data_IF_107243711817
#
_entry.id   IF_107243711817
#
_cell.length_a   1.000
_cell.length_b   1.000
_cell.length_c   1.000
_cell.angle_alpha   90.00
_cell.angle_beta   90.00
_cell.angle_gamma   90.00
#
_symmetry.space_group_name_H-M   'P 1'
#
loop_
_entity.id
_entity.type
_entity.pdbx_description
1 polymer ?
#
# COMPACT_ATOMS: atom_id res chain seq x y z
N UNK A 1 34.59 -27.33 -13.84
CA UNK A 1 33.72 -28.07 -13.57
C UNK A 1 34.07 -27.72 -12.11
N UNK A 2 33.07 -26.82 -11.73
CA UNK A 2 32.45 -26.91 -10.69
C UNK A 2 30.85 -26.09 -10.26
N UNK A 3 30.14 -26.24 -9.19
CA UNK A 3 29.49 -25.38 -8.65
C UNK A 3 29.23 -23.54 -9.50
N UNK A 4 28.26 -23.02 -8.94
CA UNK A 4 26.75 -23.24 -8.13
C UNK A 4 25.51 -22.24 -8.29
N UNK A 5 24.26 -23.05 -8.35
CA UNK A 5 23.08 -21.98 -7.48
C UNK A 5 22.66 -21.18 -8.74
N UNK A 6 21.46 -21.35 -8.99
CA UNK A 6 20.26 -20.55 -9.51
C UNK A 6 18.75 -21.52 -8.58
N UNK A 7 18.52 -21.24 -7.56
CA UNK A 7 17.27 -21.90 -6.78
C UNK A 7 15.83 -21.68 -7.51
N UNK A 8 15.39 -21.99 -8.68
CA UNK A 8 14.24 -21.81 -9.11
C UNK A 8 12.99 -22.65 -8.11
N UNK A 9 13.03 -21.36 -7.70
CA UNK A 9 11.53 -21.83 -6.88
C UNK A 9 10.00 -21.98 -7.56
N UNK A 10 10.40 -23.05 -8.33
CA UNK A 10 9.32 -23.45 -9.30
C UNK A 10 9.66 -24.88 -9.55
N UNK A 11 9.64 -26.23 -9.09
CA UNK A 11 9.71 -27.50 -8.61
C UNK A 11 8.45 -28.02 -7.92
N UNK A 12 7.62 -28.42 -8.93
CA UNK A 12 7.05 -29.34 -7.79
C UNK A 12 7.62 -30.53 -6.80
N UNK A 13 8.36 -30.48 -6.00
CA UNK A 13 8.96 -30.89 -5.03
C UNK A 13 8.09 -31.89 -4.09
N UNK A 14 7.34 -32.42 -4.25
CA UNK A 14 7.19 -33.80 -3.33
C UNK A 14 6.38 -33.29 -2.04
N UNK A 15 4.72 -32.71 -2.23
CA UNK A 15 4.58 -32.30 -1.10
C UNK A 15 4.58 -32.97 -0.08
N UNK A 16 5.77 -33.24 0.70
CA UNK A 16 5.50 -34.22 2.07
C UNK A 16 4.38 -33.39 3.37
N UNK A 17 3.71 -34.31 3.11
CA UNK A 17 3.01 -34.32 4.01
C UNK A 17 2.43 -32.65 4.65
N UNK A 18 1.85 -31.83 3.86
CA UNK A 18 0.95 -30.60 4.35
C UNK A 18 0.13 -30.70 5.14
N UNK A 19 0.11 -30.42 6.82
CA UNK A 19 -0.54 -31.02 7.54
C UNK A 19 -1.78 -29.10 7.66
N UNK A 20 -2.87 -28.60 7.42
CA UNK A 20 -3.38 -27.44 7.51
C UNK A 20 -4.23 -27.78 8.55
N UNK A 21 -4.23 -26.43 9.78
CA UNK A 21 -4.84 -26.25 10.70
C UNK A 21 -5.65 -24.78 10.54
N UNK A 22 -6.44 -24.51 10.95
CA UNK A 22 -7.02 -23.15 11.21
C UNK A 22 -7.50 -22.56 12.63
N UNK A 23 -7.25 -21.46 13.01
CA UNK A 23 -7.79 -20.89 14.50
C UNK A 23 -7.93 -19.63 14.23
N UNK A 24 -9.25 -19.41 13.97
CA UNK A 24 -9.93 -18.02 14.41
C UNK A 24 -10.16 -17.19 12.60
N UNK A 25 -9.26 -17.44 11.82
CA UNK A 25 -8.83 -17.20 10.34
C UNK A 25 -7.55 -17.04 10.20
N UNK A 26 -6.42 -17.72 11.51
CA UNK A 26 -5.45 -17.32 11.10
C UNK A 26 -4.94 -19.30 10.47
N UNK A 27 -4.42 -19.22 9.52
CA UNK A 27 -3.34 -20.45 8.58
C UNK A 27 -2.68 -20.88 8.88
N UNK A 28 -2.24 -22.30 9.69
CA UNK A 28 -1.11 -22.58 10.23
C UNK A 28 -0.86 -23.91 9.35
N UNK A 29 0.44 -23.85 7.95
CA UNK A 29 0.69 -24.81 7.22
C UNK A 29 1.86 -25.42 7.54
N UNK A 30 1.62 -26.54 8.61
CA UNK A 30 3.03 -27.54 8.96
C UNK A 30 3.20 -28.45 7.65
N UNK A 31 4.93 -28.32 7.51
CA UNK A 31 5.64 -28.84 6.59
C UNK A 31 6.53 -29.51 7.59
N UNK A 32 7.20 -30.63 7.10
CA UNK A 32 8.48 -31.75 7.49
C UNK A 32 9.27 -30.73 8.63
N UNK A 33 9.75 -29.42 7.94
CA UNK A 33 10.90 -29.02 7.96
C UNK A 33 10.11 -27.20 8.25
N UNK A 34 9.57 -26.70 8.51
CA UNK A 34 9.11 -25.34 8.56
C UNK A 34 7.66 -25.25 8.94
N UNK A 35 6.89 -24.14 9.60
CA UNK A 35 5.36 -23.73 9.42
C UNK A 35 5.41 -22.49 8.79
N UNK A 36 4.75 -22.49 8.13
CA UNK A 36 4.05 -21.42 7.56
C UNK A 36 2.76 -21.10 8.37
N UNK A 37 2.83 -19.45 8.19
CA UNK A 37 1.57 -18.52 9.07
C UNK A 37 1.30 -17.65 8.43
N UNK A 38 -0.25 -18.06 7.46
CA UNK A 38 -0.62 -16.61 7.29
C UNK A 38 -1.62 -16.37 8.40
N UNK A 39 -1.70 -14.70 8.47
CA UNK A 39 -2.20 -13.68 9.39
C UNK A 39 -2.96 -12.82 9.11
N UNK A 40 -4.19 -12.29 8.81
CA UNK A 40 -4.37 -11.35 8.35
C UNK A 40 -5.41 -10.51 10.05
N UNK A 41 -4.69 -9.77 10.34
CA UNK A 41 -4.61 -8.85 11.70
C UNK A 41 -6.12 -8.31 11.74
N UNK A 42 -5.85 -7.04 11.13
CA UNK A 42 -7.23 -6.37 11.00
C UNK A 42 -8.61 -7.44 10.89
N UNK A 43 -8.63 -8.61 10.19
CA UNK A 43 -9.73 -9.44 10.03
C UNK A 43 -10.15 -9.97 11.31
N UNK A 44 -8.82 -10.47 12.26
CA UNK A 44 -8.71 -11.57 13.06
C UNK A 44 -9.47 -10.37 14.31
N UNK A 45 -8.72 -9.07 13.97
CA UNK A 45 -9.03 -7.80 15.30
C UNK A 45 -10.92 -7.98 15.06
N UNK A 46 -11.40 -8.03 14.21
CA UNK A 46 -13.01 -7.46 13.53
C UNK A 46 -13.52 -9.57 13.60
N UNK A 47 -13.15 -10.33 14.67
CA UNK A 47 -13.78 -11.77 14.29
C UNK A 47 -13.92 -12.55 12.84
N UNK A 48 -13.20 -12.39 12.29
CA UNK A 48 -12.37 -12.42 11.00
C UNK A 48 -13.74 -11.84 9.70
N UNK A 49 -14.91 -10.56 9.88
CA UNK A 49 -16.02 -10.42 9.29
C UNK A 49 -15.24 -9.58 8.27
N UNK A 50 -14.93 -8.33 8.34
CA UNK A 50 -13.82 -7.12 7.63
C UNK A 50 -12.86 -6.68 8.33
N UNK A 51 -12.21 -5.95 7.38
CA UNK A 51 -11.53 -5.07 7.63
C UNK A 51 -11.43 -3.53 6.97
N UNK A 52 -12.07 -3.01 6.56
CA UNK A 52 -12.92 -1.76 6.71
C UNK A 52 -13.42 -0.58 7.57
N UNK A 53 -13.33 -0.68 8.86
CA UNK A 53 -13.16 0.16 9.93
C UNK A 53 -11.64 0.30 9.68
N UNK A 54 -11.16 1.20 11.29
CA UNK A 54 -10.46 1.54 11.46
C UNK A 54 -9.33 0.82 12.16
N UNK A 55 -8.14 0.16 11.98
CA UNK A 55 -6.82 -0.41 12.64
C UNK A 55 -5.55 0.09 12.90
N UNK A 56 -6.29 0.28 14.63
CA UNK A 56 -4.66 1.48 14.90
C UNK A 56 -3.52 0.86 15.18
N UNK A 57 -2.11 1.75 15.26
CA UNK A 57 -1.08 1.17 15.41
C UNK A 57 -1.63 0.21 16.99
N UNK A 58 -2.24 0.89 17.97
CA UNK A 58 -2.28 -0.34 19.19
C UNK A 58 -2.99 -1.39 19.49
N UNK A 59 -3.74 -1.37 18.52
CA UNK A 59 -4.72 -2.47 17.81
C UNK A 59 -3.93 -3.91 17.22
N UNK A 60 -3.00 -3.38 16.35
CA UNK A 60 -1.96 -3.98 15.97
C UNK A 60 -0.97 -4.93 16.61
N UNK A 61 -0.35 -4.00 17.32
CA UNK A 61 0.28 -4.57 18.58
C UNK A 61 -0.40 -5.92 19.73
N UNK A 62 -1.16 -5.45 19.70
CA UNK A 62 -2.49 -5.81 20.67
C UNK A 62 -2.55 -7.09 19.94
N UNK A 63 -3.12 -7.61 18.91
CA UNK A 63 -3.15 -8.42 18.48
C UNK A 63 -1.93 -9.01 17.97
N UNK A 64 -0.77 -8.78 17.94
CA UNK A 64 0.59 -9.65 17.62
C UNK A 64 0.51 -10.46 19.33
N UNK A 65 0.54 -9.46 20.07
CA UNK A 65 0.49 -10.03 21.91
C UNK A 65 -0.53 -10.84 21.96
N UNK A 66 -1.40 -10.98 21.68
CA UNK A 66 -2.19 -11.59 22.08
C UNK A 66 -2.18 -13.04 21.24
N UNK A 67 -1.56 -13.64 19.81
CA UNK A 67 -1.19 -14.17 19.20
C UNK A 67 0.14 -14.82 20.09
N UNK A 68 1.08 -14.25 20.32
CA UNK A 68 2.40 -15.06 21.08
C UNK A 68 1.32 -15.72 22.38
N UNK A 69 0.52 -15.11 23.42
CA UNK A 69 0.29 -15.67 24.53
C UNK A 69 -0.92 -16.71 24.18
N UNK A 70 -1.31 -16.45 22.88
CA UNK A 70 -2.16 -18.17 22.38
C UNK A 70 -1.88 -18.94 22.16
N UNK A 71 -0.97 -18.89 21.73
CA UNK A 71 0.21 -19.68 21.04
C UNK A 71 1.28 -20.63 21.52
N UNK A 72 1.72 -19.58 23.01
CA UNK A 72 2.95 -19.29 23.84
C UNK A 72 4.20 -19.86 22.26
N UNK A 73 3.93 -18.80 21.00
CA UNK A 73 5.31 -18.74 20.52
C UNK A 73 6.14 -17.70 20.60
N UNK A 74 7.82 -17.96 20.63
CA UNK A 74 8.68 -16.98 20.36
C UNK A 74 8.73 -16.39 19.01
N UNK A 75 8.39 -14.96 19.09
CA UNK A 75 7.76 -14.36 17.99
C UNK A 75 9.04 -13.70 17.10
N UNK A 76 10.18 -14.15 17.93
CA UNK A 76 12.22 -13.99 17.31
C UNK A 76 11.74 -14.85 16.50
N UNK A 77 11.41 -16.32 16.38
CA UNK A 77 11.85 -17.14 15.66
C UNK A 77 10.54 -16.73 14.29
N UNK A 78 9.63 -15.85 14.31
CA UNK A 78 8.78 -16.26 13.25
C UNK A 78 9.38 -14.98 11.82
N UNK A 79 9.67 -15.55 11.05
CA UNK A 79 10.39 -14.60 10.16
C UNK A 79 9.71 -13.96 9.27
N UNK A 80 9.27 -12.75 8.78
CA UNK A 80 8.20 -12.30 7.82
C UNK A 80 8.39 -11.97 6.53
N UNK A 81 7.88 -12.71 5.59
CA UNK A 81 8.52 -12.78 4.51
C UNK A 81 7.03 -11.97 3.95
N UNK A 82 6.22 -12.46 3.73
CA UNK A 82 5.33 -11.39 3.43
C UNK A 82 4.33 -10.34 3.88
N UNK A 83 4.34 -9.19 3.90
CA UNK A 83 3.87 -7.90 4.35
C UNK A 83 2.73 -6.91 3.14
N UNK A 84 1.40 -6.79 4.19
CA UNK A 84 0.69 -5.93 3.58
C UNK A 84 0.22 -4.63 4.50
N UNK A 85 0.35 -3.91 3.95
CA UNK A 85 0.07 -2.47 4.66
C UNK A 85 -0.53 -1.24 4.07
N UNK A 86 -1.77 -0.78 5.05
CA UNK A 86 -2.24 0.47 4.07
C UNK A 86 -2.65 1.44 4.82
N UNK A 87 -3.75 2.20 4.46
CA UNK A 87 -4.51 3.02 5.05
C UNK A 87 -5.79 3.51 3.94
N UNK A 88 -6.59 3.45 4.94
CA UNK A 88 -8.45 3.44 4.70
C UNK A 88 -8.17 5.24 4.57
N UNK A 89 -9.09 6.14 3.49
CA UNK A 89 -9.06 7.08 3.93
C UNK A 89 -10.41 7.56 2.71
N UNK A 90 -11.32 8.93 2.99
CA UNK A 90 -12.32 9.62 2.80
C UNK A 90 -11.58 10.19 1.45
N UNK A 91 -12.36 9.76 0.83
CA UNK A 91 -12.31 10.37 -0.57
C UNK A 91 -12.99 11.81 -0.72
N UNK A 92 -11.83 13.02 -1.32
CA UNK A 92 -12.57 14.29 -1.15
C UNK A 92 -13.70 14.49 -2.23
N UNK A 93 -12.96 13.54 -3.53
CA UNK A 93 -14.28 13.36 -4.33
C UNK A 93 -14.92 12.20 -5.11
N UNK A 94 -15.71 11.78 -5.50
CA UNK A 94 -16.53 10.26 -5.46
C UNK A 94 -15.09 9.71 -6.12
N UNK A 95 -14.95 8.43 -5.23
CA UNK A 95 -14.28 7.30 -5.37
C UNK A 95 -14.08 6.75 -6.63
N UNK A 96 -14.95 6.66 -7.44
CA UNK A 96 -14.70 6.13 -9.05
C UNK A 96 -13.59 6.81 -9.43
N UNK A 97 -14.08 8.44 -9.51
CA UNK A 97 -12.97 9.68 -10.25
C UNK A 97 -12.10 9.39 -9.41
N UNK A 98 -11.66 9.58 -8.36
CA UNK A 98 -9.96 9.08 -7.76
C UNK A 98 -9.67 7.86 -8.09
N UNK A 99 -10.08 6.96 -8.15
CA UNK A 99 -9.02 5.62 -8.72
C UNK A 99 -8.87 5.61 -10.34
N UNK A 100 -9.86 5.88 -10.67
CA UNK A 100 -9.40 6.53 -12.38
C UNK A 100 -8.49 7.48 -13.08
N UNK A 101 -8.06 8.33 -12.10
CA UNK A 101 -7.42 9.63 -12.14
C UNK A 101 -5.98 9.29 -11.30
N UNK A 102 -5.84 8.41 -11.03
CA UNK A 102 -4.50 7.39 -10.58
C UNK A 102 -4.03 6.52 -11.55
N UNK A 103 -3.15 7.58 -12.50
CA UNK A 103 -2.68 6.64 -13.62
C UNK A 103 -1.13 6.12 -13.67
N UNK A 104 -0.54 6.57 -12.16
CA UNK A 104 1.26 6.17 -12.58
C UNK A 104 1.83 6.17 -11.09
N UNK A 105 2.10 5.44 -10.78
CA UNK A 105 3.33 5.17 -9.52
C UNK A 105 4.44 4.81 -9.88
N UNK A 106 5.20 6.17 -9.70
CA UNK A 106 6.87 6.48 -10.42
C UNK A 106 6.12 6.58 -11.90
N UNK A 107 6.86 5.43 -12.42
CA UNK A 107 6.87 5.16 -13.79
C UNK A 107 6.03 4.19 -14.72
N UNK A 108 5.44 3.22 -13.51
CA UNK A 108 4.52 1.65 -13.54
C UNK A 108 2.94 2.23 -13.35
N UNK A 109 3.01 2.02 -14.85
CA UNK A 109 1.13 2.56 -15.19
C UNK A 109 0.10 1.50 -13.93
N UNK A 110 -0.69 2.11 -13.17
CA UNK A 110 -1.70 1.36 -12.77
C UNK A 110 -2.68 0.56 -13.91
N UNK A 111 -2.54 -0.88 -13.17
CA UNK A 111 -3.54 -1.66 -14.56
C UNK A 111 -4.66 -1.77 -12.97
N UNK A 112 -5.76 -2.46 -13.91
CA UNK A 112 -7.00 -3.27 -13.27
C UNK A 112 -6.66 -4.20 -12.04
N UNK A 113 -6.96 -4.43 -11.38
CA UNK A 113 -6.34 -5.45 -10.30
C UNK A 113 -7.39 -6.37 -10.52
N UNK A 114 -7.66 -7.46 -11.19
CA UNK A 114 -8.52 -8.69 -11.02
C UNK A 114 -9.19 -9.27 -9.95
N UNK A 115 -10.42 -8.91 -9.71
CA UNK A 115 -11.80 -9.67 -8.88
C UNK A 115 -12.00 -8.62 -7.64
N UNK A 116 -11.62 -7.24 -8.31
CA UNK A 116 -12.61 -6.00 -7.48
C UNK A 116 -12.97 -4.86 -8.39
N UNK A 117 -14.35 -4.24 -8.92
CA UNK A 117 -14.35 -2.98 -9.22
C UNK A 117 -13.82 -2.04 -8.32
N UNK A 118 -13.29 -0.90 -9.47
CA UNK A 118 -12.49 0.29 -9.09
C UNK A 118 -11.38 -0.22 -8.18
N UNK A 119 -11.03 -1.57 -8.73
CA UNK A 119 -9.25 -1.69 -7.77
C UNK A 119 -8.13 -1.37 -8.78
N UNK A 120 -7.44 -1.29 -8.37
CA UNK A 120 -5.78 -0.53 -9.56
C UNK A 120 -5.00 -1.21 -8.61
N UNK A 121 -3.52 -1.70 -9.16
CA UNK A 121 -2.45 -2.26 -8.62
C UNK A 121 -1.15 -1.67 -9.90
N UNK A 122 -0.40 -1.17 -9.39
CA UNK A 122 0.89 -0.78 -9.85
C UNK A 122 2.27 -1.80 -9.25
N UNK A 123 2.99 -2.32 -10.00
CA UNK A 123 4.37 -2.94 -9.90
C UNK A 123 4.92 -2.41 -11.05
N UNK A 124 6.59 -2.95 -10.38
CA UNK A 124 7.44 -3.00 -11.72
C UNK A 124 7.55 -3.93 -12.27
N UNK A 125 7.99 -4.06 -13.71
CA UNK A 125 7.70 -5.49 -14.89
C UNK A 125 9.03 -5.85 -14.43
N UNK A 126 9.01 -7.16 -14.36
CA UNK A 126 10.59 -7.72 -14.82
C UNK A 126 10.91 -8.11 -16.33
N UNK A 127 12.14 -8.50 -16.89
CA UNK A 127 12.44 -8.75 -18.22
C UNK A 127 11.35 -9.26 -19.03
N UNK A 128 10.77 -10.79 -18.19
CA UNK A 128 9.99 -11.70 -19.02
C UNK A 128 8.41 -10.79 -18.70
N UNK A 129 8.10 -9.76 -18.51
CA UNK A 129 6.47 -9.13 -18.00
C UNK A 129 6.10 -9.63 -17.18
N UNK A 130 6.58 -10.40 -16.03
CA UNK A 130 6.25 -10.82 -14.97
C UNK A 130 5.95 -9.46 -14.14
N UNK A 131 5.12 -9.71 -12.71
CA UNK A 131 5.02 -8.91 -11.74
C UNK A 131 6.14 -9.16 -10.90
N UNK A 132 6.60 -7.66 -10.45
CA UNK A 132 8.02 -7.64 -9.25
C UNK A 132 7.26 -7.56 -8.55
N UNK A 133 7.65 -9.18 -7.06
CA UNK A 133 7.17 -9.55 -5.85
C UNK A 133 7.68 -8.64 -4.67
N UNK A 134 8.78 -7.43 -5.30
CA UNK A 134 9.47 -6.53 -4.01
C UNK A 134 8.71 -5.97 -3.82
N UNK A 135 7.55 -4.94 -4.32
CA UNK A 135 6.79 -3.88 -4.06
C UNK A 135 5.42 -4.01 -5.13
N UNK A 136 4.60 -3.99 -4.43
CA UNK A 136 3.52 -3.25 -5.21
C UNK A 136 2.40 -2.65 -4.58
N UNK A 137 2.25 -1.20 -5.44
CA UNK A 137 1.50 -0.56 -4.78
C UNK A 137 -0.71 -0.39 -5.61
N UNK A 138 -1.30 -0.84 -4.14
CA UNK A 138 -3.17 -1.06 -4.84
C UNK A 138 -3.34 0.28 -3.86
N UNK A 139 -4.41 0.56 -5.15
CA UNK A 139 -5.72 1.72 -4.99
C UNK A 139 -7.07 0.87 -5.25
N UNK A 140 -8.44 0.90 -4.23
CA UNK A 140 -9.20 0.75 -4.29
C UNK A 140 -10.40 1.50 -3.38
N UNK A 141 -11.73 1.46 -3.72
CA UNK A 141 -13.05 1.74 -2.96
C UNK A 141 -13.25 0.60 -2.22
N UNK A 142 -12.90 0.76 -1.09
CA UNK A 142 -13.11 0.12 0.28
C UNK A 142 -14.32 0.01 0.83
N UNK A 143 -15.29 1.00 0.28
CA UNK A 143 -17.08 1.21 0.32
C UNK A 143 -17.55 0.57 -0.18
N UNK A 144 -17.09 -0.18 -1.71
CA UNK A 144 -18.04 -0.73 -2.35
C UNK A 144 -17.44 -2.32 -1.90
N UNK A 145 -16.34 -2.79 -1.56
CA UNK A 145 -15.90 -4.17 -0.81
C UNK A 145 -16.84 -4.21 0.32
N UNK A 146 -16.72 -3.09 0.89
CA UNK A 146 -17.83 -3.29 2.85
C UNK A 146 -18.38 -2.26 2.90
N UNK A 147 -19.64 -2.19 2.38
CA UNK A 147 -20.78 -0.57 2.42
C UNK A 147 -20.89 -0.87 3.90
N UNK A 148 -21.37 -1.93 4.42
CA UNK A 148 -21.64 -1.58 6.33
C UNK A 148 -20.84 -1.57 7.12
N UNK A 149 -19.55 -1.45 6.85
CA UNK A 149 -18.71 -1.57 7.66
C UNK A 149 -17.87 0.17 7.23
N UNK A 150 -17.88 0.84 6.64
CA UNK A 150 -17.19 2.36 6.61
C UNK A 150 -17.69 3.15 5.62
N UNK A 151 -17.93 4.23 5.69
CA UNK A 151 -18.32 5.66 4.98
C UNK A 151 -18.24 5.25 3.51
N UNK A 152 -19.31 6.16 2.80
CA UNK A 152 -19.47 5.81 1.18
C UNK A 152 -18.15 6.55 0.98
N UNK A 153 -17.51 6.47 -0.56
CA UNK A 153 -16.09 7.02 -0.93
C UNK A 153 -14.92 6.43 -0.32
N UNK A 154 -14.88 5.97 0.68
CA UNK A 154 -13.51 4.93 1.61
C UNK A 154 -13.09 4.40 0.61
N UNK A 155 -11.84 5.09 0.29
CA UNK A 155 -10.79 4.08 -0.39
C UNK A 155 -9.40 3.44 0.35
N UNK A 156 -8.98 2.62 -0.10
CA UNK A 156 -7.89 2.08 0.72
C UNK A 156 -6.58 2.11 -0.54
N UNK A 157 -5.24 3.00 0.01
CA UNK A 157 -4.01 2.60 -0.84
C UNK A 157 -3.14 1.49 0.33
N UNK A 158 -2.61 0.76 -0.17
CA UNK A 158 -2.09 -0.26 0.24
C UNK A 158 -0.54 -0.59 -0.32
N UNK A 159 0.18 -0.88 0.56
CA UNK A 159 1.91 -1.55 0.07
C UNK A 159 2.00 -2.85 0.36
N UNK A 160 2.21 -3.38 -0.66
CA UNK A 160 2.20 -4.82 -0.38
C UNK A 160 3.64 -5.19 -0.68
N UNK A 161 4.05 -6.45 -0.41
CA UNK A 161 5.70 -6.76 -0.68
C UNK A 161 5.00 -8.77 -0.32
N UNK A 162 5.91 -9.23 -1.48
CA UNK A 162 6.27 -10.68 -0.89
C UNK A 162 7.83 -10.95 -0.74
N UNK A 163 8.77 -10.26 -0.60
CA UNK A 163 10.03 -10.22 -0.29
C UNK A 163 10.19 -9.73 0.74
N UNK A 164 11.14 -10.47 1.90
CA UNK A 164 11.59 -9.92 3.02
C UNK A 164 12.81 -8.63 2.85
N UNK A 165 13.76 -9.17 1.61
CA UNK A 165 14.48 -8.12 1.48
C UNK A 165 13.68 -6.26 1.52
N UNK A 166 12.76 -5.93 1.10
CA UNK A 166 11.81 -5.38 1.21
C UNK A 166 11.45 -4.89 2.18
N UNK A 167 10.84 -5.93 3.72
CA UNK A 167 10.40 -5.97 4.79
C UNK A 167 11.68 -5.39 5.67
N UNK A 168 12.25 -6.01 5.60
CA UNK A 168 13.53 -5.70 6.41
C UNK A 168 14.26 -4.11 6.32
N UNK A 169 13.94 -3.44 5.48
CA UNK A 169 14.00 -2.18 5.51
C UNK A 169 13.07 -1.12 6.00
N UNK A 170 12.32 -1.26 6.50
CA UNK A 170 11.42 -1.51 7.46
C UNK A 170 11.73 -1.61 8.50
N UNK A 171 12.98 -2.12 8.86
CA UNK A 171 13.12 -2.53 10.57
C UNK A 171 12.50 -4.11 10.85
N UNK A 172 12.20 -4.75 10.19
CA UNK A 172 10.82 -6.18 10.41
C UNK A 172 12.04 -7.52 9.95
N UNK A 173 12.63 -7.83 10.67
CA UNK A 173 13.13 -8.98 10.37
C UNK A 173 12.26 -10.39 11.08
N UNK A 174 11.52 -10.03 12.19
CA UNK A 174 10.38 -11.42 12.71
C UNK A 174 9.23 -10.63 13.35
N UNK A 175 8.00 -11.49 13.42
CA UNK A 175 6.94 -10.94 13.99
C UNK A 175 7.14 -10.40 15.72
N UNK A 176 8.28 -10.36 16.16
CA UNK A 176 8.66 -9.35 17.56
C UNK A 176 8.85 -8.04 17.29
N UNK A 177 9.42 -8.06 15.73
CA UNK A 177 9.71 -6.36 15.33
C UNK A 177 8.22 -5.44 15.09
N UNK A 178 7.23 -6.36 14.82
CA UNK A 178 5.79 -5.91 15.19
C UNK A 178 5.40 -5.44 16.59
N UNK A 179 6.18 -5.57 17.10
CA UNK A 179 5.55 -4.81 19.12
C UNK A 179 6.52 -3.60 19.08
N UNK A 180 7.30 -3.17 18.21
CA UNK A 180 7.88 -1.93 18.08
C UNK A 180 7.39 -0.89 17.45
N UNK A 181 7.32 0.01 17.83
CA UNK A 181 6.20 1.95 17.55
C UNK A 181 6.98 2.16 16.21
N UNK A 182 8.75 2.19 16.46
CA UNK A 182 9.58 2.76 15.20
C UNK A 182 9.41 1.97 13.82
N UNK A 183 8.56 0.81 13.74
CA UNK A 183 8.00 -0.30 12.39
C UNK A 183 6.94 0.81 12.01
N UNK A 184 6.31 1.11 12.59
CA UNK A 184 4.96 1.72 12.49
C UNK A 184 5.36 3.00 11.80
N UNK A 185 5.90 3.61 12.31
CA UNK A 185 6.30 5.40 12.34
C UNK A 185 7.01 5.32 10.40
N UNK A 186 7.55 4.18 10.74
CA UNK A 186 8.45 4.28 8.88
C UNK A 186 7.33 3.30 8.08
N UNK A 187 6.09 2.43 8.42
CA UNK A 187 5.00 2.22 7.69
C UNK A 187 4.64 3.44 7.35
N UNK A 188 4.04 4.52 8.08
CA UNK A 188 3.02 5.97 7.86
C UNK A 188 4.18 6.61 6.72
N UNK A 189 5.89 6.72 7.19
CA UNK A 189 6.54 7.46 6.22
C UNK A 189 6.39 6.55 5.14
N UNK A 190 6.45 5.83 5.02
CA UNK A 190 6.44 4.72 3.17
C UNK A 190 5.11 5.32 2.96
N UNK A 191 4.17 5.11 3.47
CA UNK A 191 2.77 5.46 2.88
C UNK A 191 2.67 6.42 2.21
N UNK A 192 3.11 7.64 3.31
CA UNK A 192 3.24 8.84 2.68
C UNK A 192 4.02 8.98 1.37
N UNK A 193 5.34 8.67 1.57
CA UNK A 193 6.54 8.26 0.48
C UNK A 193 6.22 7.72 -0.99
N UNK A 194 4.95 7.28 -0.67
CA UNK A 194 4.62 6.23 -1.95
C UNK A 194 3.37 6.63 -2.85
N UNK A 195 3.09 7.36 -1.76
CA UNK A 195 1.28 7.96 -2.24
C UNK A 195 1.61 9.48 -2.99
N UNK A 196 2.36 10.09 -1.99
CA UNK A 196 2.96 11.50 -3.16
C UNK A 196 3.92 10.98 -4.39
N UNK A 197 4.56 9.75 -4.81
CA UNK A 197 5.13 9.07 -5.89
C UNK A 197 3.89 8.70 -7.46
N UNK A 198 2.76 8.88 -6.59
CA UNK A 198 1.56 8.81 -7.36
C UNK A 198 1.18 9.73 -8.29
N UNK A 199 1.01 9.73 -9.67
CA UNK A 199 0.55 10.61 -10.44
C UNK A 199 -0.84 11.16 -10.59
N UNK A 200 -1.63 11.81 -10.06
CA UNK A 200 -2.83 11.72 -9.70
C UNK A 200 -3.27 12.63 -10.89
N UNK A 201 -4.23 12.67 -12.44
CA UNK A 201 -4.81 14.01 -12.82
C UNK A 201 -6.18 14.77 -12.19
N UNK A 202 -5.75 15.72 -12.12
CA UNK A 202 -6.88 17.25 -11.59
C UNK A 202 -7.78 17.52 -12.39
N UNK A 203 -9.03 16.15 -12.02
CA UNK A 203 -10.06 17.11 -13.26
C UNK A 203 -11.13 17.36 -12.84
N UNK A 204 -11.41 17.76 -10.52
CA UNK A 204 -11.87 18.38 -10.30
C UNK A 204 -11.74 19.66 -9.64
N UNK A 205 -10.49 19.87 -9.35
CA UNK A 205 -10.40 21.49 -9.05
C UNK A 205 -10.62 22.67 -10.09
N UNK A 206 -11.44 23.25 -9.58
CA UNK A 206 -11.39 24.62 -10.34
C UNK A 206 -10.53 25.50 -10.29
N UNK A 207 -10.18 25.10 -11.64
CA UNK A 207 -8.55 26.26 -12.16
C UNK A 207 -9.34 27.54 -12.65
N UNK A 208 -10.51 27.94 -12.57
CA UNK A 208 -10.61 29.27 -13.41
C UNK A 208 -9.80 30.59 -12.87
N UNK A 209 -9.71 30.55 -11.83
CA UNK A 209 -8.98 31.64 -11.12
C UNK A 209 -7.26 31.83 -11.94
N UNK A 210 -6.78 30.75 -12.89
CA UNK A 210 -5.90 30.77 -13.46
C UNK A 210 -5.99 31.41 -15.04
N UNK A 211 -4.59 31.69 -15.22
CA UNK A 211 -4.49 32.10 -16.54
C UNK A 211 -5.23 31.45 -18.02
N UNK A 212 -5.59 31.73 -19.02
CA UNK A 212 -6.36 30.88 -20.26
C UNK A 212 -5.08 29.78 -20.24
N UNK A 213 -3.64 30.10 -20.30
CA UNK A 213 -1.81 29.46 -20.57
C UNK A 213 -2.05 28.35 -19.65
N UNK A 214 -2.47 28.48 -18.48
CA UNK A 214 -2.36 27.76 -17.26
C UNK A 214 -3.65 26.73 -17.52
N UNK A 215 -5.02 27.01 -17.83
CA UNK A 215 -5.37 26.22 -17.92
C UNK A 215 -5.42 25.53 -18.71
N UNK A 216 -4.81 25.73 -20.07
CA UNK A 216 -4.52 24.91 -21.13
C UNK A 216 -3.54 23.95 -21.09
N UNK A 217 -2.78 24.63 -20.14
CA UNK A 217 -1.67 23.89 -19.79
C UNK A 217 -2.13 22.18 -18.97
N UNK A 218 -2.80 22.70 -17.76
CA UNK A 218 -3.19 21.86 -17.11
C UNK A 218 -4.11 20.57 -17.81
N UNK A 219 -4.92 21.04 -18.66
CA UNK A 219 -6.45 20.62 -19.42
C UNK A 219 -5.26 19.48 -20.90
N UNK A 220 -3.84 19.80 -21.10
CA UNK A 220 -2.76 18.86 -21.86
C UNK A 220 -2.56 17.80 -20.61
N UNK A 221 -2.22 18.26 -19.49
CA UNK A 221 -1.56 17.32 -18.37
C UNK A 221 -2.53 16.04 -18.06
N UNK A 222 -3.54 16.66 -17.49
CA UNK A 222 -4.70 15.56 -17.57
C UNK A 222 -5.73 14.77 -18.73
N UNK A 223 -4.93 15.00 -19.89
CA UNK A 223 -5.12 13.89 -21.31
C UNK A 223 -3.80 12.50 -20.84
N UNK A 224 -4.35 11.70 -20.34
CA UNK A 224 -3.46 9.99 -20.31
C UNK A 224 -2.60 10.38 -21.32
N UNK A 225 -3.48 10.23 -22.64
CA UNK A 225 -1.95 10.10 -23.46
C UNK A 225 -1.06 10.88 -23.61
N UNK A 226 -1.57 12.44 -22.86
CA UNK A 226 -0.04 13.11 -22.58
C UNK A 226 1.24 12.00 -22.22
N UNK A 227 0.71 11.69 -20.70
CA UNK A 227 1.59 10.59 -20.24
C UNK A 227 2.25 9.76 -21.18
N UNK A 228 1.25 9.01 -21.50
CA UNK A 228 2.16 8.13 -22.47
C UNK A 228 3.35 8.02 -23.12
N UNK A 229 3.10 9.92 -23.84
CA UNK A 229 4.40 9.76 -24.41
C UNK A 229 5.54 10.28 -23.88
N UNK A 230 5.47 10.77 -22.86
CA UNK A 230 6.43 11.33 -21.58
C UNK A 230 6.97 10.06 -21.19
N UNK A 231 6.62 9.48 -21.17
CA UNK A 231 7.03 7.98 -20.52
C UNK A 231 7.64 7.73 -21.55
N UNK A 232 7.58 7.39 -22.80
CA UNK A 232 8.33 6.40 -23.94
C UNK A 232 9.37 7.94 -24.62
N UNK A 233 9.89 8.50 -23.82
CA UNK A 233 10.75 9.43 -24.08
C UNK A 233 12.27 9.08 -23.55
N UNK A 234 12.83 9.10 -24.19
CA UNK A 234 14.70 8.50 -23.97
C UNK A 234 15.11 8.81 -23.33
N UNK A 235 15.00 10.12 -22.69
CA UNK A 235 15.81 10.81 -21.41
C UNK A 235 14.98 10.46 -19.87
N UNK A 236 15.73 9.74 -19.47
CA UNK A 236 15.41 9.08 -18.07
C UNK A 236 14.51 9.75 -17.35
N UNK A 237 15.09 11.47 -16.92
CA UNK A 237 14.44 12.34 -15.88
C UNK A 237 13.35 12.61 -16.42
N UNK A 238 12.76 12.91 -17.62
CA UNK A 238 11.67 13.51 -18.42
C UNK A 238 10.08 13.35 -17.89
N UNK A 239 9.52 11.81 -17.50
CA UNK A 239 8.60 11.85 -16.39
C UNK A 239 8.54 12.60 -15.21
N UNK A 240 9.43 12.48 -14.09
CA UNK A 240 9.81 13.22 -13.07
C UNK A 240 9.46 14.34 -13.22
N UNK A 241 10.60 15.76 -14.60
CA UNK A 241 10.21 16.80 -14.70
C UNK A 241 9.03 17.28 -15.19
N UNK A 242 8.39 16.43 -15.83
CA UNK A 242 7.09 16.87 -16.10
C UNK A 242 6.18 16.86 -15.23
N UNK A 243 6.34 15.69 -14.54
CA UNK A 243 5.02 15.60 -12.83
C UNK A 243 5.37 16.88 -11.97
N UNK A 244 6.41 17.36 -12.27
CA UNK A 244 6.84 18.48 -10.74
C UNK A 244 6.33 19.81 -11.89
N UNK A 245 6.62 19.74 -13.12
CA UNK A 245 5.89 21.25 -13.89
C UNK A 245 4.58 20.61 -14.26
N UNK A 246 3.78 19.71 -14.43
CA UNK A 246 2.31 20.02 -13.70
C UNK A 246 1.88 20.36 -12.23
N UNK A 247 2.47 19.58 -11.19
CA UNK A 247 2.38 20.09 -10.11
C UNK A 247 2.39 21.23 -9.83
N UNK A 248 3.60 22.01 -10.30
CA UNK A 248 3.74 23.52 -10.49
C UNK A 248 2.15 24.72 -10.73
N UNK A 249 1.69 24.22 -11.44
CA UNK A 249 0.88 24.59 -12.40
C UNK A 249 -0.70 24.23 -11.18
N UNK A 250 -0.94 23.20 -11.28
CA UNK A 250 -1.85 22.61 -10.06
C UNK A 250 -2.09 23.34 -8.48
N UNK A 251 -0.62 23.40 -8.34
CA UNK A 251 -0.15 24.10 -6.50
C UNK A 251 -0.50 25.19 -6.82
N UNK A 252 -0.68 25.98 -7.93
CA UNK A 252 -1.11 27.37 -7.92
C UNK A 252 -3.05 28.08 -6.71
N UNK A 253 -3.75 26.48 -7.27
CA UNK A 253 -4.96 26.25 -6.39
C UNK A 253 -4.27 25.32 -4.86
N UNK A 254 -4.51 26.30 -3.53
CA UNK A 254 -3.77 25.83 -2.56
C UNK A 254 -5.20 24.36 -2.14
N UNK A 255 -6.35 24.56 -2.37
CA UNK A 255 -6.97 23.49 -1.97
C UNK A 255 -7.51 22.48 -3.41
N UNK A 256 -6.74 22.20 -4.07
CA UNK A 256 -6.68 20.98 -5.53
C UNK A 256 -6.58 19.81 -4.13
N UNK A 257 -7.04 18.90 -5.55
CA UNK A 257 -7.37 17.75 -5.02
C UNK A 257 -6.21 16.69 -4.36
N UNK A 258 -4.92 17.25 -5.08
CA UNK A 258 -3.75 16.21 -4.55
C UNK A 258 -3.47 17.14 -3.32
N UNK A 259 -3.43 18.12 -2.61
CA UNK A 259 -3.64 18.67 -1.42
C UNK A 259 -4.20 18.24 -0.44
N UNK A 260 -5.43 18.16 -1.03
CA UNK A 260 -6.70 17.35 -0.07
C UNK A 260 -6.32 16.09 0.37
N UNK A 261 -5.95 15.19 -0.57
CA UNK A 261 -5.51 13.77 -0.62
C UNK A 261 -4.61 13.98 0.53
N UNK A 262 -3.32 14.57 0.81
CA UNK A 262 -1.99 14.33 1.05
C UNK A 262 -2.54 14.79 2.63
N UNK A 263 -3.25 15.97 3.06
CA UNK A 263 -4.26 16.21 4.38
C UNK A 263 -4.66 15.16 4.55
N UNK A 264 -5.69 14.71 4.26
CA UNK A 264 -6.36 13.52 4.61
C UNK A 264 -5.47 12.36 4.83
N UNK A 265 -4.96 11.69 3.96
CA UNK A 265 -4.04 11.04 4.71
C UNK A 265 -3.55 10.93 5.60
N UNK A 266 -2.62 11.91 5.25
CA UNK A 266 -2.04 12.61 7.01
C UNK A 266 -2.42 12.36 8.05
N UNK A 267 -4.07 13.24 8.15
CA UNK A 267 -4.82 13.45 9.48
C UNK A 267 -5.12 11.76 9.99
N UNK A 268 -5.48 10.94 8.71
CA UNK A 268 -5.88 9.76 8.63
C UNK A 268 -4.81 8.88 9.85
N UNK A 269 -3.62 8.80 8.95
CA UNK A 269 -2.38 8.49 9.79
C UNK A 269 -2.17 8.52 11.53
N UNK A 270 -2.53 10.31 11.43
CA UNK A 270 -2.13 10.59 12.66
C UNK A 270 -2.85 10.04 13.70
N UNK A 271 -4.34 9.93 13.13
CA UNK A 271 -5.15 10.04 14.00
C UNK A 271 -5.15 7.96 14.58
N UNK A 272 -4.82 7.30 13.19
CA UNK A 272 -4.55 5.69 13.63
C UNK A 272 -2.87 5.14 14.71
N UNK A 273 -1.86 6.41 14.99
CA UNK A 273 -0.99 7.07 15.92
C UNK A 273 -0.99 6.98 16.94
N UNK A 274 -2.44 7.32 17.79
CA UNK A 274 -2.89 8.20 18.41
C UNK A 274 -3.01 6.97 19.31
N UNK A 275 -2.87 7.33 20.96
CA UNK A 275 -2.67 6.40 22.12
C UNK A 275 -0.98 5.04 21.88
N UNK A 276 -0.57 5.18 20.80
CA UNK A 276 0.30 4.42 20.64
C UNK A 276 1.79 5.19 21.08
N UNK A 277 1.56 6.68 21.01
CA UNK A 277 2.83 7.57 21.29
C UNK A 277 2.85 8.27 22.79
N UNK A 278 1.58 7.84 23.28
CA UNK A 278 1.11 8.39 24.56
C UNK A 278 2.24 8.60 25.85
N UNK A 279 3.40 8.11 25.73
CA UNK A 279 4.37 7.93 26.55
C UNK A 279 6.04 8.34 25.65
N UNK A 280 5.82 9.73 25.43
CA UNK A 280 6.88 10.48 25.80
C UNK A 280 6.84 11.17 26.60
N UNK A 281 8.15 11.09 27.83
CA UNK A 281 8.26 12.36 28.75
C UNK A 281 8.76 13.18 28.24
N UNK A 282 7.85 14.73 28.22
CA UNK A 282 8.92 15.75 28.11
C UNK A 282 10.00 15.53 28.61
N UNK A 283 11.08 16.27 28.24
CA UNK A 283 12.55 16.48 28.42
C UNK A 283 12.61 18.22 28.91
#
# INVERSE_FOLDING_TARGET
MSETDNLKYNDDEVIQTKKVKEYKGIIFFFYHNRLEIIFKFHYYFNNSQHNANDFSVIDCINVVKEFRDIFDIDLSLLAVINLEFGVNFLSPIRAIYLISYMIYHDKNAFRNDAGLSYSIRSFKDRKDGTANKYKTIKAYIKSLQFPKYCEPDTCRFEIASKEAKYIKQLGINSAKDLLNLEVYLKMEEKIKEEFDNVLILDCETDFTSLTDIEQRKIADYNNPLKWFHILNNPYRNHFSKQKEIYYKFVNKIENNLRNQLIKIISDKLDFLKRGAISTTPKV
#
